data_IF_218510919362
#
_entry.id   IF_218510919362
#
_cell.length_a   1.000
_cell.length_b   1.000
_cell.length_c   1.000
_cell.angle_alpha   90.00
_cell.angle_beta   90.00
_cell.angle_gamma   90.00
#
_symmetry.space_group_name_H-M   'P 1'
#
loop_
_entity.id
_entity.type
_entity.pdbx_description
1 polymer ?
#
# COMPACT_ATOMS: atom_id res chain seq x y z
N UNK A 1 -33.99 0.62 -10.90
CA UNK A 1 -33.54 0.86 -12.32
C UNK A 1 -34.57 1.69 -12.79
N UNK A 2 -35.77 1.58 -12.57
CA UNK A 2 -36.54 2.38 -13.86
C UNK A 2 -36.59 4.04 -13.34
N UNK A 3 -36.43 4.26 -11.85
CA UNK A 3 -36.30 5.60 -11.65
C UNK A 3 -35.20 6.33 -11.87
N UNK A 4 -33.55 5.84 -12.11
CA UNK A 4 -32.97 5.86 -12.98
C UNK A 4 -33.20 6.95 -14.37
N UNK A 5 -33.74 5.34 -14.78
CA UNK A 5 -34.18 5.69 -16.55
C UNK A 5 -34.50 6.78 -16.77
N UNK A 6 -35.99 6.88 -15.95
CA UNK A 6 -36.45 8.60 -15.87
C UNK A 6 -35.94 9.64 -15.70
N UNK A 7 -34.97 9.84 -14.49
CA UNK A 7 -33.96 10.88 -14.53
C UNK A 7 -33.22 11.16 -15.57
N UNK A 8 -32.59 9.76 -16.27
CA UNK A 8 -31.53 10.32 -17.51
C UNK A 8 -32.40 10.45 -18.60
N UNK A 9 -33.94 10.01 -18.83
CA UNK A 9 -34.85 10.72 -19.75
C UNK A 9 -35.22 12.31 -19.51
N UNK A 10 -35.61 12.69 -18.20
CA UNK A 10 -35.68 13.93 -17.91
C UNK A 10 -34.79 15.41 -18.12
N UNK A 11 -33.36 14.30 -17.49
CA UNK A 11 -32.07 14.96 -18.07
C UNK A 11 -31.82 15.73 -19.65
N UNK A 12 -32.13 14.36 -19.96
CA UNK A 12 -32.05 14.57 -21.70
C UNK A 12 -33.03 15.24 -21.99
N UNK A 13 -34.07 15.64 -22.11
CA UNK A 13 -35.07 16.49 -22.76
C UNK A 13 -34.28 18.24 -21.69
N UNK A 14 -34.51 18.29 -21.18
CA UNK A 14 -33.76 19.22 -20.50
C UNK A 14 -32.54 20.12 -21.31
N UNK A 15 -31.62 18.92 -21.51
CA UNK A 15 -30.47 18.72 -22.51
C UNK A 15 -31.01 19.37 -23.77
N UNK A 16 -31.89 18.86 -24.33
CA UNK A 16 -32.92 19.31 -26.17
C UNK A 16 -33.38 20.94 -26.29
N UNK A 17 -33.61 21.11 -24.97
CA UNK A 17 -34.32 22.37 -24.72
C UNK A 17 -35.80 22.52 -24.44
N UNK A 18 -36.19 21.40 -23.82
CA UNK A 18 -37.76 21.60 -22.54
C UNK A 18 -37.48 22.78 -21.91
N UNK A 19 -38.53 23.12 -21.38
CA UNK A 19 -39.10 23.89 -20.78
C UNK A 19 -38.68 23.46 -19.21
N UNK A 20 -37.97 24.24 -18.18
CA UNK A 20 -37.87 23.82 -16.90
C UNK A 20 -38.88 23.29 -16.02
N UNK A 21 -40.17 23.37 -16.55
CA UNK A 21 -40.96 23.19 -15.86
C UNK A 21 -42.11 21.56 -15.70
N UNK A 22 -42.38 21.03 -14.98
CA UNK A 22 -43.33 19.52 -15.08
C UNK A 22 -43.74 19.44 -16.69
N UNK A 23 -44.79 20.20 -17.07
CA UNK A 23 -45.40 20.26 -17.88
C UNK A 23 -44.49 20.17 -19.08
N UNK A 24 -43.51 20.87 -19.42
CA UNK A 24 -42.71 21.43 -20.37
C UNK A 24 -42.00 20.12 -20.93
N UNK A 25 -41.31 19.52 -19.99
CA UNK A 25 -40.44 18.46 -20.17
C UNK A 25 -41.12 17.18 -20.54
N UNK A 26 -42.64 17.17 -19.79
CA UNK A 26 -43.61 16.17 -20.65
C UNK A 26 -44.07 16.26 -21.57
N UNK A 27 -43.93 17.54 -21.98
CA UNK A 27 -44.34 17.72 -23.40
C UNK A 27 -43.42 17.63 -24.66
N UNK A 28 -42.27 17.80 -24.12
CA UNK A 28 -41.06 17.41 -25.07
C UNK A 28 -40.98 15.96 -24.92
N UNK A 29 -40.88 15.13 -24.22
CA UNK A 29 -40.77 13.84 -24.06
C UNK A 29 -42.10 12.97 -25.18
N UNK A 30 -43.31 13.57 -24.65
CA UNK A 30 -44.11 12.83 -25.53
C UNK A 30 -44.43 13.10 -26.93
N UNK A 31 -43.94 14.22 -27.23
CA UNK A 31 -43.59 14.99 -28.45
C UNK A 31 -42.93 13.96 -29.22
N UNK A 32 -41.71 14.24 -28.64
CA UNK A 32 -40.40 13.29 -28.82
C UNK A 32 -40.43 11.85 -29.04
N UNK A 33 -41.16 10.97 -28.52
CA UNK A 33 -41.74 9.81 -28.26
C UNK A 33 -42.82 9.33 -29.33
N UNK A 34 -43.77 10.40 -30.29
CA UNK A 34 -45.01 10.25 -30.83
C UNK A 34 -44.02 10.51 -32.40
N UNK A 35 -43.09 11.52 -32.10
CA UNK A 35 -42.77 11.71 -33.54
C UNK A 35 -41.60 10.73 -34.17
N UNK A 36 -40.67 10.37 -32.83
CA UNK A 36 -39.47 9.69 -33.50
C UNK A 36 -39.74 8.30 -33.43
N UNK A 37 -40.41 8.36 -32.66
CA UNK A 37 -40.67 6.70 -31.84
C UNK A 37 -41.79 6.14 -32.14
N UNK A 38 -43.24 7.18 -33.02
CA UNK A 38 -44.54 6.55 -33.31
C UNK A 38 -45.21 5.78 -32.47
N UNK A 39 -44.88 6.49 -30.95
CA UNK A 39 -45.70 5.94 -29.32
C UNK A 39 -46.23 6.84 -28.94
N UNK A 40 -47.44 7.18 -29.08
CA UNK A 40 -48.37 8.01 -28.68
C UNK A 40 -48.39 7.74 -26.90
N UNK A 41 -47.78 8.44 -26.09
CA UNK A 41 -48.52 8.49 -24.76
C UNK A 41 -48.43 10.18 -23.95
N UNK A 42 -49.54 10.58 -23.26
CA UNK A 42 -49.94 11.44 -22.63
C UNK A 42 -48.74 12.04 -21.61
N UNK A 43 -48.76 13.62 -22.21
CA UNK A 43 -47.87 14.17 -21.56
C UNK A 43 -48.31 14.37 -19.88
N UNK A 44 -49.87 13.88 -19.87
CA UNK A 44 -49.94 13.87 -18.38
C UNK A 44 -49.41 12.92 -17.73
N UNK A 45 -49.55 11.48 -18.26
CA UNK A 45 -48.68 10.44 -17.70
C UNK A 45 -47.35 10.58 -17.34
N UNK A 46 -46.76 11.03 -18.40
CA UNK A 46 -45.09 11.56 -17.60
C UNK A 46 -45.40 12.78 -17.01
N UNK A 47 -45.80 13.73 -17.02
CA UNK A 47 -45.77 14.70 -15.75
C UNK A 47 -46.34 13.82 -14.76
N UNK A 48 -46.87 13.01 -14.08
CA UNK A 48 -47.07 12.09 -13.67
C UNK A 48 -46.41 10.88 -12.72
N UNK A 49 -45.44 10.45 -13.89
CA UNK A 49 -43.92 9.93 -13.62
C UNK A 49 -43.09 10.78 -12.91
N UNK A 50 -42.66 11.93 -13.16
CA UNK A 50 -42.27 13.15 -13.30
C UNK A 50 -42.50 13.12 -11.43
N UNK A 51 -43.93 13.53 -11.02
CA UNK A 51 -44.26 13.99 -9.40
C UNK A 51 -43.76 12.99 -8.70
N UNK A 52 -44.06 11.56 -9.28
CA UNK A 52 -43.61 10.54 -8.20
C UNK A 52 -41.94 10.17 -8.12
N UNK A 53 -41.37 10.53 -8.72
CA UNK A 53 -40.40 10.66 -8.77
C UNK A 53 -39.89 11.74 -7.50
N UNK A 54 -40.08 12.86 -7.78
CA UNK A 54 -39.99 13.75 -7.14
C UNK A 54 -40.42 13.71 -5.56
N UNK A 55 -41.51 12.70 -5.52
CA UNK A 55 -42.09 12.94 -4.05
C UNK A 55 -41.47 11.55 -3.35
N UNK A 56 -40.58 11.24 -4.02
CA UNK A 56 -39.66 10.03 -3.54
C UNK A 56 -41.08 8.67 -3.60
N UNK A 57 -42.37 8.70 -4.20
CA UNK A 57 -43.36 7.52 -4.03
C UNK A 57 -42.92 5.99 -5.10
N UNK A 58 -43.70 5.05 -4.23
CA UNK A 58 -43.27 3.61 -4.97
C UNK A 58 -43.96 4.02 -6.39
N UNK A 59 -43.95 2.92 -7.54
CA UNK A 59 -44.72 3.15 -8.62
C UNK A 59 -44.10 2.16 -9.88
N UNK A 60 -45.12 1.62 -10.56
CA UNK A 60 -44.31 0.70 -12.15
C UNK A 60 -44.56 1.90 -13.18
N UNK A 61 -43.88 1.41 -14.11
CA UNK A 61 -43.97 1.79 -15.11
C UNK A 61 -44.10 0.47 -16.21
N UNK A 62 -45.15 0.64 -17.28
CA UNK A 62 -45.12 -0.37 -17.86
C UNK A 62 -44.13 -1.21 -19.35
N UNK A 63 -43.78 -2.59 -18.88
CA UNK A 63 -42.93 -2.83 -20.19
C UNK A 63 -42.58 -1.75 -21.24
N UNK A 64 -43.79 -1.28 -21.76
CA UNK A 64 -43.64 -0.80 -23.47
C UNK A 64 -43.06 0.32 -23.38
N UNK A 65 -43.64 1.40 -22.02
CA UNK A 65 -42.81 2.52 -21.72
C UNK A 65 -42.00 2.66 -21.75
N UNK A 66 -41.04 1.74 -20.70
CA UNK A 66 -39.59 1.61 -20.87
C UNK A 66 -39.30 1.59 -21.46
N UNK A 67 -39.22 0.47 -22.77
CA UNK A 67 -38.66 0.43 -23.62
C UNK A 67 -38.58 1.48 -24.89
N UNK A 68 -39.53 2.08 -24.60
CA UNK A 68 -39.87 3.23 -25.69
C UNK A 68 -38.82 4.53 -24.90
N UNK A 69 -38.91 4.89 -23.55
CA UNK A 69 -38.11 5.76 -22.86
C UNK A 69 -36.71 5.39 -22.97
N UNK A 70 -36.37 4.02 -23.19
CA UNK A 70 -34.67 3.54 -23.11
C UNK A 70 -34.49 4.14 -24.55
N UNK A 71 -35.27 3.89 -25.50
CA UNK A 71 -35.06 3.79 -26.88
C UNK A 71 -34.63 5.67 -27.08
N UNK A 72 -35.68 6.46 -26.25
CA UNK A 72 -35.41 7.57 -26.35
C UNK A 72 -34.37 8.13 -25.89
N UNK A 73 -33.65 7.68 -24.89
CA UNK A 73 -32.39 8.08 -24.34
C UNK A 73 -31.24 6.96 -25.73
N UNK A 74 -31.19 6.83 -26.30
CA UNK A 74 -30.14 5.58 -27.10
C UNK A 74 -29.95 4.33 -27.32
N UNK A 75 -30.61 3.82 -26.36
CA UNK A 75 -30.46 2.14 -25.96
C UNK A 75 -31.78 1.43 -27.09
N UNK A 76 -31.15 0.52 -26.86
CA UNK A 76 -31.78 -0.33 -28.08
C UNK A 76 -33.44 -0.73 -27.33
N UNK A 77 -33.36 -1.41 -26.15
CA UNK A 77 -34.87 -1.49 -25.18
C UNK A 77 -34.28 -1.22 -23.88
N UNK A 78 -35.36 -1.42 -22.76
CA UNK A 78 -34.51 -1.26 -21.12
C UNK A 78 -33.89 -2.37 -20.95
N UNK A 79 -33.71 -3.99 -21.46
CA UNK A 79 -32.53 -4.75 -21.07
C UNK A 79 -31.60 -3.89 -21.17
N UNK A 80 -31.56 -3.39 -22.29
CA UNK A 80 -29.84 -2.80 -22.66
C UNK A 80 -29.46 -1.67 -21.86
N UNK A 81 -30.77 -1.04 -21.59
CA UNK A 81 -30.45 -0.24 -20.88
C UNK A 81 -30.11 -0.59 -19.40
N UNK A 82 -30.73 -1.64 -18.76
CA UNK A 82 -30.21 -2.05 -17.35
C UNK A 82 -28.97 -3.08 -17.56
N UNK A 83 -28.52 -3.61 -18.28
CA UNK A 83 -27.29 -3.80 -19.00
C UNK A 83 -26.03 -3.21 -18.84
N UNK A 84 -25.91 -1.85 -19.71
CA UNK A 84 -25.02 -1.49 -20.05
C UNK A 84 -25.23 -0.13 -18.47
N UNK A 85 -26.24 0.22 -17.61
CA UNK A 85 -25.49 0.78 -16.63
C UNK A 85 -25.23 -0.19 -15.29
N UNK A 86 -25.76 -1.46 -15.55
CA UNK A 86 -24.96 -2.82 -14.33
C UNK A 86 -23.30 -2.65 -14.36
N UNK A 87 -23.25 -2.47 -15.94
CA UNK A 87 -21.65 -2.56 -15.89
C UNK A 87 -21.00 -1.48 -15.30
N UNK A 88 -21.74 -0.62 -15.75
CA UNK A 88 -20.72 1.04 -15.57
C UNK A 88 -20.87 1.08 -13.99
N UNK A 89 -22.09 0.24 -13.07
CA UNK A 89 -21.45 0.52 -11.55
C UNK A 89 -20.54 -0.89 -11.31
N UNK A 90 -20.66 -1.79 -12.22
CA UNK A 90 -19.48 -2.94 -11.50
C UNK A 90 -18.09 -2.31 -11.58
N UNK A 91 -17.87 -1.55 -12.87
CA UNK A 91 -16.74 -1.21 -13.42
C UNK A 91 -16.19 -0.21 -12.15
N UNK A 92 -16.84 0.91 -11.54
CA UNK A 92 -16.75 2.08 -11.01
C UNK A 92 -16.20 1.42 -9.54
N UNK A 93 -17.10 0.44 -9.12
CA UNK A 93 -17.08 -0.26 -8.05
C UNK A 93 -15.98 -0.98 -7.91
N UNK A 94 -15.63 -1.43 -8.91
CA UNK A 94 -14.18 -2.58 -9.23
C UNK A 94 -12.79 -1.41 -8.60
N UNK A 95 -12.97 -0.44 -9.96
CA UNK A 95 -11.76 0.60 -9.28
C UNK A 95 -12.13 1.15 -8.40
N UNK A 96 -12.96 1.62 -7.03
CA UNK A 96 -12.70 1.90 -6.08
C UNK A 96 -12.33 0.90 -5.16
N UNK A 97 -12.58 -0.05 -5.09
CA UNK A 97 -11.21 -1.44 -4.29
C UNK A 97 -10.10 -1.66 -4.44
N UNK A 98 -9.57 -1.20 -5.78
CA UNK A 98 -8.53 -1.48 -6.27
C UNK A 98 -7.55 -0.01 -5.44
N UNK A 99 -8.24 1.24 -5.50
CA UNK A 99 -7.73 2.23 -4.90
C UNK A 99 -7.10 2.40 -3.03
N UNK A 100 -8.26 1.58 -3.07
CA UNK A 100 -8.25 1.55 -1.39
C UNK A 100 -6.84 0.76 -1.32
N UNK A 101 -7.04 -0.47 -1.97
CA UNK A 101 -6.13 -1.37 -1.45
C UNK A 101 -4.70 -1.07 -2.00
N UNK A 102 -4.17 -0.03 -2.90
CA UNK A 102 -3.32 0.61 -3.14
C UNK A 102 -2.71 1.76 -1.68
N UNK A 103 -3.82 2.04 -1.16
CA UNK A 103 -3.78 3.29 -0.07
C UNK A 103 -3.45 2.60 1.23
N UNK A 104 -3.74 1.16 1.31
CA UNK A 104 -3.27 -0.09 2.50
C UNK A 104 -2.06 -0.47 2.69
N UNK A 105 -1.78 -0.51 1.26
CA UNK A 105 -0.09 -1.19 0.61
C UNK A 105 0.89 0.04 1.29
N UNK A 106 0.37 1.59 0.51
CA UNK A 106 1.43 2.62 0.76
C UNK A 106 1.74 3.14 2.12
N UNK A 107 0.58 2.61 3.27
CA UNK A 107 0.17 2.92 4.47
C UNK A 107 1.27 1.95 4.81
N UNK A 108 1.32 1.21 4.99
CA UNK A 108 2.44 -0.66 5.19
C UNK A 108 3.27 0.07 5.29
N UNK A 109 3.96 0.37 4.00
CA UNK A 109 5.55 0.78 3.52
C UNK A 109 5.33 2.42 4.48
N UNK A 110 4.84 3.22 4.60
CA UNK A 110 5.63 4.50 5.35
C UNK A 110 5.12 3.93 6.79
N UNK A 111 4.87 3.20 7.67
CA UNK A 111 4.99 2.70 8.78
C UNK A 111 6.24 1.96 8.77
N UNK A 112 6.19 0.57 7.87
CA UNK A 112 7.46 -0.36 8.22
C UNK A 112 9.05 0.87 8.10
N UNK A 113 8.69 1.75 7.21
CA UNK A 113 9.81 2.87 6.60
C UNK A 113 10.30 4.03 8.07
N UNK A 114 8.94 4.10 9.06
CA UNK A 114 9.19 4.96 9.63
C UNK A 114 9.41 4.28 11.31
N UNK A 115 9.60 2.99 10.99
CA UNK A 115 10.26 2.39 12.66
C UNK A 115 11.46 2.58 12.63
N UNK A 116 11.74 2.92 13.63
CA UNK A 116 13.01 2.59 14.16
C UNK A 116 13.67 1.38 13.71
N UNK A 117 15.00 0.90 13.60
CA UNK A 117 15.67 0.25 13.42
C UNK A 117 16.77 -0.37 14.44
N UNK A 118 16.42 -1.09 14.79
CA UNK A 118 17.66 -1.81 16.30
C UNK A 118 18.61 -3.07 15.74
N UNK A 119 19.45 -3.14 16.56
CA UNK A 119 20.26 -4.54 16.42
C UNK A 119 20.35 -5.05 18.00
N UNK A 120 20.64 -6.16 17.95
CA UNK A 120 21.51 -7.15 19.09
C UNK A 120 22.80 -7.97 18.66
N UNK A 121 23.33 -7.96 19.70
CA UNK A 121 24.48 -8.77 19.28
C UNK A 121 24.13 -10.30 19.72
N UNK A 122 24.27 -11.08 18.65
CA UNK A 122 24.08 -12.53 18.87
C UNK A 122 25.30 -13.28 18.55
N UNK A 123 25.68 -13.90 19.60
CA UNK A 123 27.34 -14.76 19.71
C UNK A 123 28.03 -14.15 19.09
N UNK A 124 28.50 -14.19 17.80
CA UNK A 124 29.03 -13.48 17.07
C UNK A 124 28.88 -12.07 16.23
N UNK A 125 27.91 -11.77 16.44
CA UNK A 125 27.40 -10.65 15.42
C UNK A 125 26.61 -9.82 15.75
N UNK A 126 26.45 -8.60 15.05
CA UNK A 126 24.96 -7.99 15.87
C UNK A 126 23.94 -7.89 14.46
N UNK A 127 22.71 -8.39 14.67
CA UNK A 127 21.49 -8.69 13.49
C UNK A 127 20.19 -7.83 13.69
N UNK A 128 19.98 -7.53 13.05
CA UNK A 128 18.62 -5.95 13.08
C UNK A 128 17.50 -7.57 14.12
N UNK A 129 17.09 -6.34 14.52
CA UNK A 129 15.81 -7.01 15.50
C UNK A 129 14.89 -5.34 15.86
N UNK A 130 13.76 -5.71 16.50
CA UNK A 130 12.85 -5.26 16.86
C UNK A 130 13.15 -4.24 18.12
N UNK A 131 13.19 -3.34 18.39
CA UNK A 131 13.81 -2.15 19.43
C UNK A 131 13.43 -2.29 20.43
N UNK A 132 11.85 -2.97 20.30
CA UNK A 132 10.99 -3.24 22.17
C UNK A 132 11.65 -5.02 22.50
N UNK A 133 12.42 -5.30 21.34
CA UNK A 133 13.64 -6.76 22.06
C UNK A 133 14.36 -6.20 23.20
N UNK A 134 14.26 -7.32 24.32
CA UNK A 134 15.49 -6.70 25.32
C UNK A 134 16.93 -6.63 24.85
N UNK A 135 18.02 -6.03 25.60
CA UNK A 135 19.15 -5.99 25.21
C UNK A 135 19.69 -5.07 23.82
N UNK A 136 18.62 -4.45 23.42
CA UNK A 136 18.58 -3.93 22.13
C UNK A 136 19.43 -2.60 22.18
N UNK A 137 20.20 -2.10 20.70
CA UNK A 137 20.83 -1.08 20.68
C UNK A 137 20.38 -0.11 19.46
N UNK A 138 20.07 1.42 18.99
CA UNK A 138 19.97 1.42 17.83
C UNK A 138 21.02 1.17 17.11
N UNK A 139 20.50 0.69 15.23
CA UNK A 139 21.23 0.47 14.69
C UNK A 139 22.05 1.13 14.18
N UNK A 140 23.18 0.74 14.35
CA UNK A 140 24.71 1.79 13.85
C UNK A 140 25.02 0.39 12.88
N UNK A 141 25.48 1.40 11.37
CA UNK A 141 25.79 0.64 10.27
C UNK A 141 27.10 0.29 10.41
N UNK A 142 28.12 1.10 11.05
CA UNK A 142 29.44 0.92 11.19
C UNK A 142 29.67 -0.58 11.88
N UNK A 143 29.32 -0.89 13.14
CA UNK A 143 29.50 -1.75 14.18
C UNK A 143 28.37 -3.26 13.23
N UNK A 144 27.27 -2.89 12.60
CA UNK A 144 26.78 -3.54 11.88
C UNK A 144 27.03 -4.73 10.86
N UNK A 145 27.72 -3.91 10.12
CA UNK A 145 28.80 -4.58 8.88
C UNK A 145 30.06 -4.68 9.41
N UNK A 146 30.97 -4.15 10.18
CA UNK A 146 32.01 -4.62 10.72
C UNK A 146 32.49 -4.83 11.70
N UNK A 147 31.66 -4.92 13.03
CA UNK A 147 31.90 -5.86 14.20
C UNK A 147 31.20 -7.11 14.17
N UNK A 148 32.39 -8.42 13.94
CA UNK A 148 32.03 -9.81 14.29
C UNK A 148 32.97 -10.36 15.57
N UNK A 149 32.60 -11.47 15.93
CA UNK A 149 34.38 -12.04 16.78
C UNK A 149 34.68 -12.69 15.90
N UNK A 150 35.40 -13.12 16.25
CA UNK A 150 36.81 -13.37 15.39
C UNK A 150 37.43 -14.78 16.14
N UNK A 151 37.07 -16.10 15.43
CA UNK A 151 37.83 -17.52 16.04
C UNK A 151 39.16 -16.70 15.34
N UNK A 152 40.18 -17.34 16.02
CA UNK A 152 41.55 -17.16 16.11
C UNK A 152 42.24 -17.59 15.09
N UNK A 153 43.05 -17.28 13.84
CA UNK A 153 44.27 -18.35 12.98
C UNK A 153 45.57 -17.99 12.84
N UNK A 154 46.44 -18.72 13.32
CA UNK A 154 47.66 -18.33 13.65
C UNK A 154 48.47 -17.73 12.60
N UNK A 155 48.02 -17.01 11.67
CA UNK A 155 48.12 -16.85 10.17
C UNK A 155 49.09 -15.19 10.53
N UNK A 156 50.11 -14.13 10.00
CA UNK A 156 50.26 -13.29 10.13
C UNK A 156 49.51 -12.23 9.42
N UNK A 157 48.73 -12.37 8.28
CA UNK A 157 47.94 -11.68 7.46
C UNK A 157 46.51 -11.69 8.34
N UNK A 158 46.48 -12.11 9.17
CA UNK A 158 44.92 -12.25 10.19
C UNK A 158 44.98 -11.03 10.90
N UNK A 159 46.00 -10.72 11.81
CA UNK A 159 46.29 -10.03 13.11
C UNK A 159 46.51 -8.65 12.57
N UNK A 160 47.37 -8.21 11.49
CA UNK A 160 47.83 -6.80 11.37
C UNK A 160 47.73 -7.27 9.68
N UNK A 161 47.80 -5.71 8.97
CA UNK A 161 48.12 -5.15 7.55
C UNK A 161 49.11 -5.44 7.08
N UNK A 162 49.76 -5.39 5.91
CA UNK A 162 50.92 -5.11 5.20
C UNK A 162 51.96 -4.03 5.54
N UNK A 163 51.25 -2.61 6.43
CA UNK A 163 51.90 -1.68 7.04
C UNK A 163 51.56 -1.79 8.10
N UNK A 164 51.56 -3.05 8.91
CA UNK A 164 52.11 -2.98 10.34
C UNK A 164 50.85 -2.72 11.72
N UNK A 165 49.72 -1.98 10.92
CA UNK A 165 48.58 -1.55 11.64
C UNK A 165 47.85 -2.90 11.99
N UNK A 166 47.34 -3.22 13.23
CA UNK A 166 46.53 -4.06 13.75
C UNK A 166 45.24 -4.15 13.05
N UNK A 167 44.57 -5.08 12.81
CA UNK A 167 43.02 -5.69 12.00
C UNK A 167 42.21 -5.99 13.43
N UNK A 168 42.61 -6.36 14.38
CA UNK A 168 42.19 -7.50 15.15
C UNK A 168 41.98 -6.47 16.83
N UNK A 169 41.44 -6.83 17.25
CA UNK A 169 41.02 -5.84 19.08
C UNK A 169 40.71 -7.49 19.38
N UNK A 170 41.14 -7.11 21.01
CA UNK A 170 40.96 -8.32 22.05
C UNK A 170 40.31 -7.74 23.10
N UNK A 171 39.34 -8.53 23.82
CA UNK A 171 39.01 -8.57 25.13
C UNK A 171 39.46 -9.43 26.21
N UNK A 172 40.22 -9.38 27.07
CA UNK A 172 40.69 -10.47 27.88
C UNK A 172 39.78 -10.89 28.94
N UNK A 173 39.42 -11.88 28.68
CA UNK A 173 38.51 -12.53 29.70
C UNK A 173 39.11 -13.18 31.26
N UNK A 174 40.19 -13.44 30.82
CA UNK A 174 40.98 -14.03 31.84
C UNK A 174 42.37 -14.90 31.35
N UNK A 175 43.27 -15.42 32.08
CA UNK A 175 44.55 -16.09 31.64
C UNK A 175 44.88 -16.83 31.01
N UNK A 176 45.28 -16.83 29.89
CA UNK A 176 45.11 -17.44 28.68
C UNK A 176 43.65 -17.53 27.41
N UNK A 177 42.69 -16.63 27.46
CA UNK A 177 41.60 -16.56 27.12
C UNK A 177 41.09 -15.17 26.96
N UNK A 178 41.25 -14.93 25.43
CA UNK A 178 41.13 -14.08 24.92
C UNK A 178 39.57 -13.98 23.39
N UNK A 179 38.79 -13.05 23.91
CA UNK A 179 38.27 -12.35 22.33
C UNK A 179 38.56 -11.72 21.43
N UNK A 180 38.32 -12.16 20.45
CA UNK A 180 39.32 -11.69 18.98
C UNK A 180 37.46 -10.61 18.41
N UNK A 181 37.87 -9.44 17.75
CA UNK A 181 36.84 -8.48 17.32
C UNK A 181 37.71 -7.95 15.97
N UNK A 182 36.55 -7.58 15.01
CA UNK A 182 37.39 -7.49 13.43
C UNK A 182 37.20 -5.75 13.85
N UNK A 183 36.87 -5.05 14.65
CA UNK A 183 36.43 -3.55 15.00
C UNK A 183 37.34 -2.85 16.06
N UNK A 184 37.64 -2.09 16.55
CA UNK A 184 37.99 -1.19 18.05
C UNK A 184 36.11 -0.77 18.18
N UNK A 185 35.93 -1.38 19.52
CA UNK A 185 34.64 -1.24 20.51
C UNK A 185 34.97 -1.11 21.43
N UNK A 186 33.15 -1.55 22.41
CA UNK A 186 33.43 -2.32 23.34
C UNK A 186 32.59 -3.58 23.15
N UNK A 187 32.90 -4.48 24.48
CA UNK A 187 32.62 -5.51 24.47
C UNK A 187 31.17 -5.61 24.15
N UNK A 188 30.13 -6.33 23.69
CA UNK A 188 28.59 -6.24 23.85
C UNK A 188 28.05 -6.47 24.70
N UNK A 189 28.50 -7.72 25.76
CA UNK A 189 27.83 -8.17 26.44
C UNK A 189 28.55 -7.23 28.32
N UNK A 190 29.75 -6.72 28.19
CA UNK A 190 30.54 -6.74 29.37
C UNK A 190 30.39 -5.14 29.24
N UNK A 191 30.36 -4.40 28.32
CA UNK A 191 30.63 -2.98 28.25
C UNK A 191 32.15 -2.37 28.31
N UNK A 192 33.22 -2.84 28.58
CA UNK A 192 34.36 -2.58 28.65
C UNK A 192 35.41 -2.41 27.16
N UNK A 193 35.92 -1.25 27.02
CA UNK A 193 37.10 -1.11 25.94
C UNK A 193 37.50 -2.38 25.40
N UNK A 194 37.90 -2.98 24.35
CA UNK A 194 38.52 -3.24 23.60
C UNK A 194 39.74 -3.01 23.18
N UNK A 195 40.95 -3.75 23.23
CA UNK A 195 42.25 -3.14 23.40
C UNK A 195 42.82 -3.87 21.78
N UNK A 196 44.04 -3.14 21.20
CA UNK A 196 44.02 -3.49 20.17
C UNK A 196 44.80 -4.68 19.87
N UNK A 197 45.67 -6.04 18.77
CA UNK A 197 46.17 -6.67 19.37
C UNK A 197 47.44 -6.33 19.37
N UNK A 198 48.77 -6.82 19.82
CA UNK A 198 49.40 -6.79 19.60
C UNK A 198 50.45 -8.34 20.04
N UNK A 199 51.99 -8.47 19.41
CA UNK A 199 52.59 -9.90 19.18
C UNK A 199 52.93 -10.52 20.84
N UNK A 200 52.57 -9.58 21.80
CA UNK A 200 52.84 -10.53 23.09
C UNK A 200 51.71 -11.00 23.45
N UNK A 201 50.50 -10.37 23.12
CA UNK A 201 49.10 -11.04 23.50
C UNK A 201 48.72 -12.20 22.52
N UNK A 202 49.36 -11.95 21.51
CA UNK A 202 49.09 -13.22 20.45
C UNK A 202 49.74 -14.49 21.17
N UNK A 203 51.54 -14.73 21.42
CA UNK A 203 52.07 -15.16 21.87
C UNK A 203 51.74 -15.88 23.26
N UNK A 204 51.45 -15.05 24.05
CA UNK A 204 51.23 -15.53 25.40
C UNK A 204 49.86 -16.07 25.58
N UNK A 205 48.84 -15.34 24.43
CA UNK A 205 47.41 -16.27 24.59
C UNK A 205 46.25 -17.31 23.27
N UNK A 206 47.06 -16.91 22.28
CA UNK A 206 46.30 -17.40 21.57
C UNK A 206 47.86 -18.97 20.41
N UNK A 207 48.55 -17.88 19.92
CA UNK A 207 49.49 -18.84 19.43
C UNK A 207 51.15 -18.80 19.62
N UNK A 208 51.61 -19.65 20.57
CA UNK A 208 53.17 -19.40 21.03
C UNK A 208 54.21 -19.31 19.98
N UNK A 209 53.85 -20.01 19.06
CA UNK A 209 54.98 -20.13 17.73
C UNK A 209 54.62 -18.95 16.69
N UNK A 210 53.79 -17.96 17.21
CA UNK A 210 53.69 -16.70 16.37
C UNK A 210 55.00 -15.79 15.83
N UNK A 211 55.02 -16.43 14.76
CA UNK A 211 56.61 -15.43 14.39
C UNK A 211 56.32 -14.37 13.19
N UNK A 212 56.88 -13.29 13.51
CA UNK A 212 57.02 -12.08 12.97
C UNK A 212 57.31 -12.15 11.49
#
# INVERSE_FOLDING_TARGET
>A
MQTKLLRMVFEKALHEGASNSRNGIATHISQALDHDFKFSITSKAISNYHQKLEEGETFTISKVIRNQLSKYLGYTDYKDFIKKNEEITVKKNRSRYVIILLLVIIGYFIYDSTRKKCMQWQGDRYVKVHCEEPNTIPLDIGLYNNFRKLEATCEKTFFFNADGSPKVWYYKRGDKDLELFSAPGVHPLKGNDLRKINVDMIKKHVCPDYSE
#
